data_IF_360033535543
#
_entry.id   IF_360033535543
#
_cell.length_a   1.000
_cell.length_b   1.000
_cell.length_c   1.000
_cell.angle_alpha   90.00
_cell.angle_beta   90.00
_cell.angle_gamma   90.00
#
_symmetry.space_group_name_H-M   'P 1'
#
loop_
_entity.id
_entity.type
_entity.pdbx_description
1 polymer ?
#
# COMPACT_ATOMS: atom_id res chain seq x y z
N UNK A 1 -22.13 12.79 14.28
CA UNK A 1 -22.76 12.74 12.82
C UNK A 1 -23.30 12.07 12.49
N UNK A 2 -24.15 12.06 11.52
CA UNK A 2 -25.23 10.89 11.08
C UNK A 2 -24.99 10.73 9.15
N UNK A 3 -24.13 9.33 9.43
CA UNK A 3 -24.21 8.95 7.94
C UNK A 3 -25.46 8.84 7.06
N UNK A 4 -25.57 9.73 5.72
CA UNK A 4 -26.52 10.05 4.73
C UNK A 4 -27.07 8.76 4.25
N UNK A 5 -26.45 7.73 4.00
CA UNK A 5 -26.67 6.73 3.32
C UNK A 5 -27.23 4.93 4.05
N UNK A 6 -26.51 5.23 5.20
CA UNK A 6 -26.90 3.84 6.54
C UNK A 6 -27.89 4.75 7.35
N UNK A 7 -27.71 5.59 8.33
CA UNK A 7 -28.78 6.22 9.00
C UNK A 7 -27.77 6.37 10.03
N UNK A 8 -26.85 5.72 10.11
CA UNK A 8 -25.63 5.28 11.47
C UNK A 8 -25.16 6.36 11.93
N UNK A 9 -25.13 6.31 13.20
CA UNK A 9 -24.32 8.14 14.24
C UNK A 9 -23.13 7.35 14.23
N UNK A 10 -22.08 8.44 13.96
CA UNK A 10 -20.66 8.29 13.95
C UNK A 10 -20.43 9.13 14.73
N UNK A 11 -19.67 9.10 15.93
CA UNK A 11 -19.05 9.82 16.56
C UNK A 11 -17.69 10.89 15.93
N UNK A 12 -18.29 12.25 16.65
CA UNK A 12 -16.99 12.75 15.42
C UNK A 12 -16.33 12.94 17.18
N UNK A 13 -14.37 13.20 16.80
CA UNK A 13 -13.91 13.51 18.05
C UNK A 13 -12.91 14.49 17.43
N UNK A 14 -12.79 15.49 18.65
CA UNK A 14 -12.43 16.91 17.82
C UNK A 14 -11.25 17.24 18.54
N UNK A 15 -9.97 17.57 18.08
CA UNK A 15 -8.70 17.26 18.08
C UNK A 15 -8.66 19.14 18.38
N UNK A 16 -8.04 19.25 19.85
CA UNK A 16 -7.81 20.87 20.01
C UNK A 16 -6.40 20.85 20.35
N UNK A 17 -5.91 21.94 20.08
CA UNK A 17 -4.42 23.11 20.33
C UNK A 17 -4.20 24.30 20.35
N UNK A 18 -3.41 24.56 21.32
CA UNK A 18 -3.49 26.12 21.84
C UNK A 18 -2.26 26.52 21.63
N UNK A 19 -1.92 27.95 21.79
CA UNK A 19 -0.28 28.43 21.52
C UNK A 19 -0.40 29.05 23.10
N UNK A 20 0.09 28.97 24.09
CA UNK A 20 0.39 29.13 25.29
C UNK A 20 0.45 30.24 25.65
N UNK A 21 1.45 31.63 24.76
CA UNK A 21 1.28 33.06 24.91
C UNK A 21 -0.53 33.52 24.69
N UNK A 22 -0.63 33.57 23.53
CA UNK A 22 -1.97 34.10 23.30
C UNK A 22 -3.32 33.48 23.47
N UNK A 23 -2.64 32.26 23.77
CA UNK A 23 -4.46 31.20 24.21
C UNK A 23 -5.53 31.30 22.85
N UNK A 24 -4.44 31.10 21.88
CA UNK A 24 -5.29 31.14 20.20
C UNK A 24 -5.50 29.45 20.51
N UNK A 25 -6.61 29.32 19.70
CA UNK A 25 -6.80 28.39 19.87
C UNK A 25 -7.19 27.57 18.65
N UNK A 26 -6.75 26.51 18.36
CA UNK A 26 -7.04 25.88 16.93
C UNK A 26 -8.46 24.89 17.64
N UNK A 27 -9.39 24.18 16.65
CA UNK A 27 -9.63 22.95 16.70
C UNK A 27 -10.51 22.12 15.40
N UNK A 28 -10.24 20.82 14.93
CA UNK A 28 -10.74 20.17 13.95
C UNK A 28 -11.43 18.67 14.25
N UNK A 29 -12.52 18.56 14.04
CA UNK A 29 -13.31 17.29 14.10
C UNK A 29 -12.71 16.20 13.20
N UNK A 30 -12.52 15.16 14.04
CA UNK A 30 -12.04 13.75 12.59
C UNK A 30 -12.89 12.60 12.95
N UNK A 31 -13.10 11.46 12.10
CA UNK A 31 -13.47 10.45 12.23
C UNK A 31 -12.85 9.30 13.15
N UNK A 32 -11.58 9.65 12.91
CA UNK A 32 -10.48 8.43 13.45
C UNK A 32 -9.74 9.19 13.68
N UNK A 33 -9.13 8.87 15.15
CA UNK A 33 -7.67 8.56 15.71
C UNK A 33 -6.61 8.27 15.01
N UNK A 34 -6.72 7.61 14.15
CA UNK A 34 -5.60 6.43 13.74
C UNK A 34 -4.50 7.73 13.21
N UNK A 35 -3.01 7.24 13.43
CA UNK A 35 -1.78 8.08 12.94
C UNK A 35 -2.06 8.49 11.63
N UNK A 36 -2.44 8.53 10.79
CA UNK A 36 -2.93 9.52 9.02
C UNK A 36 -3.54 10.59 9.72
N UNK A 37 -4.74 10.22 10.34
CA UNK A 37 -5.62 11.37 10.34
C UNK A 37 -4.84 12.19 11.92
N UNK A 38 -4.39 11.76 13.00
CA UNK A 38 -3.17 12.41 13.86
C UNK A 38 -2.26 13.00 13.30
N UNK A 39 -1.59 12.93 11.85
CA UNK A 39 -0.72 13.74 11.49
C UNK A 39 -1.02 14.54 10.59
N UNK A 40 -2.16 14.42 9.93
CA UNK A 40 -3.29 15.25 9.36
C UNK A 40 -3.58 16.72 10.15
N UNK A 41 -3.85 16.38 11.26
CA UNK A 41 -4.70 17.79 12.28
C UNK A 41 -3.60 18.20 12.36
N UNK A 42 -2.08 17.94 13.18
CA UNK A 42 -1.35 18.15 13.57
C UNK A 42 -0.59 19.23 12.38
N UNK A 43 -0.92 18.74 11.31
CA UNK A 43 -0.63 19.90 9.97
C UNK A 43 -0.78 20.82 10.14
N UNK A 44 -2.27 20.73 9.67
CA UNK A 44 -3.22 22.06 9.63
C UNK A 44 -3.11 22.58 11.40
N UNK A 45 -3.12 21.78 12.04
CA UNK A 45 -2.55 23.29 13.30
C UNK A 45 -1.54 23.84 13.15
N UNK A 46 -0.43 23.96 12.35
CA UNK A 46 0.38 24.26 12.73
C UNK A 46 0.29 25.27 10.94
N UNK A 47 -0.40 25.21 10.41
CA UNK A 47 -1.09 25.71 8.96
C UNK A 47 -1.79 27.28 9.42
N UNK A 48 -2.79 26.52 10.84
CA UNK A 48 -3.42 27.48 10.96
C UNK A 48 -3.04 28.85 12.48
N UNK A 49 -1.39 27.91 12.97
CA UNK A 49 -0.50 29.03 13.59
C UNK A 49 -0.17 29.53 12.85
N UNK A 50 0.29 29.52 11.61
CA UNK A 50 1.19 30.32 10.54
C UNK A 50 2.37 30.06 11.15
N UNK A 51 2.75 29.11 11.64
CA UNK A 51 4.61 28.56 12.01
C UNK A 51 4.34 27.24 13.03
N UNK A 52 6.01 26.98 12.89
CA UNK A 52 6.76 25.39 14.06
C UNK A 52 6.82 26.63 15.20
N UNK A 53 5.69 25.90 16.64
CA UNK A 53 6.47 25.90 17.87
C UNK A 53 7.98 25.30 17.86
N UNK A 54 8.70 25.65 18.85
CA UNK A 54 9.94 24.67 18.96
C UNK A 54 9.66 23.59 20.08
N UNK A 55 8.69 23.77 20.80
CA UNK A 55 8.11 22.05 21.37
C UNK A 55 6.76 22.13 21.22
N UNK A 56 6.14 21.04 21.11
CA UNK A 56 4.70 20.36 21.13
C UNK A 56 4.89 19.81 22.73
N UNK A 57 3.70 19.82 22.87
CA UNK A 57 2.81 19.32 24.25
C UNK A 57 1.75 18.18 24.16
N UNK A 58 2.20 17.44 23.95
CA UNK A 58 1.26 16.71 23.66
C UNK A 58 0.51 15.45 24.71
N UNK A 59 -1.00 15.15 25.20
CA UNK A 59 -1.21 14.50 25.64
C UNK A 59 -0.31 12.41 25.58
N UNK A 60 -1.39 12.38 26.32
CA UNK A 60 -0.22 10.91 26.51
C UNK A 60 -0.95 9.77 25.78
N UNK A 61 -1.49 9.72 24.73
CA UNK A 61 -2.48 9.25 23.54
C UNK A 61 -1.40 8.45 22.82
N UNK A 62 -1.89 7.05 22.52
CA UNK A 62 -1.18 6.20 21.63
C UNK A 62 -0.83 7.14 20.38
N UNK A 63 -1.23 7.73 19.76
CA UNK A 63 -0.37 7.97 18.90
C UNK A 63 0.66 9.06 18.73
N UNK A 64 0.67 9.58 19.87
CA UNK A 64 2.10 10.21 20.14
C UNK A 64 3.41 9.87 21.21
N UNK A 65 2.46 8.53 21.69
CA UNK A 65 3.52 8.18 23.24
C UNK A 65 3.18 6.16 23.33
N UNK A 66 3.99 5.73 22.62
CA UNK A 66 4.08 3.94 23.10
C UNK A 66 3.93 3.91 24.38
N UNK A 67 5.19 4.27 25.05
CA UNK A 67 5.52 3.97 26.60
C UNK A 67 5.83 5.42 27.30
N UNK A 68 5.50 5.66 28.21
CA UNK A 68 5.79 6.87 29.80
C UNK A 68 5.71 6.27 30.44
N UNK A 69 6.91 5.13 30.83
CA UNK A 69 7.06 4.57 32.37
C UNK A 69 7.68 5.57 33.10
N UNK A 70 9.16 6.25 32.18
CA UNK A 70 10.06 7.00 32.30
C UNK A 70 9.59 8.47 31.57
N UNK A 71 9.27 9.51 32.62
CA UNK A 71 9.19 11.44 31.91
C UNK A 71 10.24 11.39 31.44
N UNK A 72 11.85 11.25 31.56
CA UNK A 72 13.04 11.66 31.17
C UNK A 72 12.87 10.98 29.67
N UNK A 73 13.00 9.70 29.37
CA UNK A 73 13.02 8.88 27.82
C UNK A 73 11.68 8.47 27.12
N UNK A 74 10.87 9.63 27.49
CA UNK A 74 9.59 8.83 26.85
C UNK A 74 9.85 7.77 25.39
N UNK A 75 9.22 6.80 25.08
CA UNK A 75 9.29 6.37 23.87
C UNK A 75 8.21 7.10 23.05
N UNK A 76 8.34 7.58 22.43
CA UNK A 76 7.31 8.47 21.35
C UNK A 76 6.77 7.00 20.42
N UNK A 77 6.04 7.69 19.69
CA UNK A 77 5.71 6.69 18.51
C UNK A 77 6.55 7.25 16.75
N UNK A 78 6.94 6.29 16.55
CA UNK A 78 7.89 6.53 15.65
C UNK A 78 7.80 7.59 14.65
N UNK A 79 6.38 7.09 14.13
CA UNK A 79 5.97 7.93 12.74
C UNK A 79 5.57 9.34 13.49
N UNK A 80 5.03 9.67 14.40
CA UNK A 80 4.94 10.93 14.80
C UNK A 80 6.30 11.75 15.23
N UNK A 81 7.56 10.81 15.96
CA UNK A 81 8.49 11.74 16.09
C UNK A 81 9.41 11.60 14.76
N UNK A 82 9.52 10.90 13.62
CA UNK A 82 9.32 11.69 12.51
C UNK A 82 8.64 12.66 11.69
N UNK A 83 7.25 13.14 12.50
CA UNK A 83 6.82 14.30 12.14
C UNK A 83 7.50 15.36 12.91
N UNK A 84 7.92 15.43 13.84
CA UNK A 84 8.77 16.59 14.82
C UNK A 84 9.55 16.51 14.13
N UNK A 85 10.68 15.41 13.59
CA UNK A 85 11.85 15.91 13.00
C UNK A 85 11.60 16.76 11.70
N UNK A 86 10.50 16.26 10.81
CA UNK A 86 10.61 17.15 9.77
C UNK A 86 10.00 18.39 9.95
N UNK A 87 9.67 19.15 10.75
CA UNK A 87 9.20 20.14 11.52
C UNK A 87 10.11 20.77 12.23
N UNK A 88 11.34 20.62 12.51
CA UNK A 88 12.05 20.61 13.32
C UNK A 88 11.27 21.02 14.82
N UNK A 89 10.90 20.45 15.39
CA UNK A 89 9.95 20.73 16.60
C UNK A 89 10.31 19.67 17.83
N UNK A 90 10.25 19.72 19.03
CA UNK A 90 10.49 18.10 19.69
C UNK A 90 8.99 18.16 20.38
N UNK A 91 9.14 17.32 20.67
CA UNK A 91 7.73 16.29 21.04
C UNK A 91 7.87 16.51 23.15
N UNK A 92 7.08 16.83 23.57
CA UNK A 92 7.18 16.53 24.98
C UNK A 92 5.89 15.77 25.64
N UNK A 93 6.15 14.79 25.95
CA UNK A 93 4.64 14.00 26.63
C UNK A 93 4.04 14.99 28.00
N UNK A 94 2.91 14.99 28.41
CA UNK A 94 2.57 15.48 29.85
C UNK A 94 2.77 14.39 30.57
N UNK A 95 3.57 15.85 31.84
CA UNK A 95 3.62 14.37 32.46
C UNK A 95 2.59 13.97 33.50
N UNK A 96 2.42 12.50 33.68
CA UNK A 96 1.21 11.92 34.36
C UNK A 96 1.28 12.63 35.95
N UNK A 97 -0.03 13.45 36.52
CA UNK A 97 -0.31 13.93 37.31
C UNK A 97 0.19 15.48 37.71
N UNK A 98 0.65 15.75 36.64
CA UNK A 98 1.32 17.06 36.87
C UNK A 98 0.31 18.33 36.13
N UNK A 99 -0.80 18.86 36.58
CA UNK A 99 -1.27 19.51 35.45
C UNK A 99 -0.88 21.08 35.25
N UNK A 100 0.04 21.42 35.93
CA UNK A 100 0.38 22.52 35.29
C UNK A 100 0.80 22.51 33.96
N UNK A 101 1.09 21.61 33.22
CA UNK A 101 1.61 21.31 31.78
C UNK A 101 0.12 21.21 31.06
N UNK A 102 -0.82 21.06 31.52
CA UNK A 102 -1.95 21.03 30.84
C UNK A 102 -3.06 22.04 30.99
N UNK A 103 -2.95 22.84 32.10
CA UNK A 103 -3.46 23.76 32.75
C UNK A 103 -4.35 24.50 30.81
N UNK A 104 -3.68 25.01 29.88
CA UNK A 104 -3.70 25.87 29.35
C UNK A 104 -4.57 24.78 28.06
N UNK A 105 -4.58 23.85 27.84
CA UNK A 105 -5.28 22.71 26.89
C UNK A 105 -6.55 22.59 27.61
N UNK A 106 -6.38 22.55 28.56
CA UNK A 106 -7.94 21.99 29.59
C UNK A 106 -8.72 22.99 29.52
N UNK A 107 -7.98 24.25 30.09
CA UNK A 107 -8.81 25.31 29.95
C UNK A 107 -9.40 25.66 28.75
N UNK A 108 -8.65 25.22 27.65
CA UNK A 108 -9.21 25.53 26.14
C UNK A 108 -10.84 24.48 25.57
N UNK A 109 -10.19 23.35 26.07
CA UNK A 109 -11.47 22.18 26.24
C UNK A 109 -12.66 22.79 26.95
N UNK A 110 -12.19 23.35 28.07
CA UNK A 110 -13.64 23.77 28.99
C UNK A 110 -14.39 24.82 28.06
N UNK A 111 -13.64 25.84 27.41
CA UNK A 111 -14.51 26.87 27.28
C UNK A 111 -14.64 26.39 25.75
N UNK A 112 -14.18 25.50 25.05
CA UNK A 112 -15.02 24.91 23.68
C UNK A 112 -16.33 24.03 24.41
N UNK A 113 -16.51 23.28 25.25
CA UNK A 113 -17.23 22.44 26.41
C UNK A 113 -18.58 23.27 26.34
N UNK A 114 -18.40 24.91 27.35
CA UNK A 114 -19.33 25.22 27.44
C UNK A 114 -19.84 26.28 26.75
N UNK A 115 -18.96 26.64 26.37
CA UNK A 115 -19.40 27.86 24.95
C UNK A 115 -19.86 27.38 23.24
N UNK A 116 -19.44 25.68 22.97
CA UNK A 116 -19.44 25.42 21.70
C UNK A 116 -20.00 24.12 21.42
N UNK A 117 -19.37 23.19 22.10
CA UNK A 117 -20.18 21.81 22.12
C UNK A 117 -21.81 21.78 22.11
N UNK A 118 -22.00 22.66 23.25
CA UNK A 118 -23.77 22.62 23.41
C UNK A 118 -24.36 23.02 22.09
N UNK A 119 -23.75 24.14 21.98
CA UNK A 119 -24.66 24.83 20.77
C UNK A 119 -24.38 23.90 19.23
N UNK A 120 -23.26 22.95 18.91
CA UNK A 120 -23.58 21.69 17.75
C UNK A 120 -24.15 20.95 17.92
N UNK A 121 -24.69 20.29 19.42
CA UNK A 121 -25.25 19.23 19.65
C UNK A 121 -26.43 19.30 19.84
N UNK A 122 -27.04 20.56 19.26
CA UNK A 122 -28.51 20.65 18.95
C UNK A 122 -28.60 20.51 17.27
N UNK A 123 -27.55 20.69 16.82
CA UNK A 123 -27.50 20.20 15.33
C UNK A 123 -26.85 19.13 14.41
N UNK A 124 -27.91 18.65 13.44
CA UNK A 124 -27.44 17.42 13.15
C UNK A 124 -26.58 17.48 12.03
N UNK A 125 -25.53 17.02 12.28
CA UNK A 125 -24.59 17.37 11.18
C UNK A 125 -24.68 15.70 9.91
N UNK A 126 -24.17 16.08 8.66
CA UNK A 126 -24.39 14.57 7.55
C UNK A 126 -23.07 14.49 6.81
N UNK A 127 -22.12 15.69 7.32
CA UNK A 127 -20.82 15.70 6.39
C UNK A 127 -20.04 16.34 7.57
N UNK A 128 -18.77 15.52 8.01
CA UNK A 128 -17.42 15.83 8.55
C UNK A 128 -17.55 17.82 8.44
N UNK A 129 -17.29 18.25 7.21
CA UNK A 129 -16.82 19.27 6.28
C UNK A 129 -17.60 20.04 6.55
N UNK A 130 -19.42 20.23 7.36
CA UNK A 130 -20.08 21.31 7.37
C UNK A 130 -20.10 21.18 8.48
N UNK A 131 -20.06 20.16 9.93
CA UNK A 131 -18.96 20.16 11.49
C UNK A 131 -18.55 21.49 11.50
N UNK A 132 -16.75 21.03 10.54
CA UNK A 132 -15.49 21.21 10.75
C UNK A 132 -15.86 22.73 10.35
N UNK A 133 -16.77 23.53 9.50
CA UNK A 133 -16.69 24.53 8.68
C UNK A 133 -17.52 25.31 9.65
N UNK A 134 -18.79 25.08 10.92
CA UNK A 134 -19.24 25.40 11.89
C UNK A 134 -18.60 25.77 12.83
N UNK A 135 -17.52 24.58 13.11
CA UNK A 135 -16.66 24.53 13.98
C UNK A 135 -15.39 25.71 14.22
N UNK A 136 -14.81 26.00 12.96
CA UNK A 136 -13.73 27.30 12.46
C UNK A 136 -14.71 28.65 12.76
N UNK A 137 -15.94 28.90 12.17
CA UNK A 137 -16.45 29.77 12.19
C UNK A 137 -16.72 30.22 14.00
N UNK A 138 -17.41 29.13 14.99
CA UNK A 138 -17.76 29.68 15.95
C UNK A 138 -15.92 30.16 16.70
N UNK A 139 -15.11 29.17 16.38
CA UNK A 139 -13.14 29.36 17.11
C UNK A 139 -13.27 30.29 16.91
N UNK A 140 -12.94 30.96 15.19
CA UNK A 140 -12.80 32.56 14.28
C UNK A 140 -13.16 34.02 15.92
N UNK A 141 -14.73 33.68 15.93
CA UNK A 141 -15.37 34.43 16.76
C UNK A 141 -15.08 34.16 17.90
N UNK A 142 -14.30 33.23 18.79
CA UNK A 142 -13.97 33.25 19.99
C UNK A 142 -12.52 33.64 20.47
N UNK A 143 -11.58 33.30 18.93
CA UNK A 143 -10.47 33.95 18.96
C UNK A 143 -10.35 35.58 19.10
N UNK A 144 -11.65 35.93 18.07
CA UNK A 144 -11.42 37.64 18.25
C UNK A 144 -12.18 38.31 19.74
N UNK A 145 -13.27 37.16 19.91
CA UNK A 145 -13.20 37.90 21.46
C UNK A 145 -12.49 38.04 22.61
N UNK A 146 -12.83 39.63 22.90
CA UNK A 146 -11.74 40.11 24.32
C UNK A 146 -12.15 39.20 25.33
N UNK A 147 -10.46 39.32 26.14
CA UNK A 147 -10.47 39.02 27.56
C UNK A 147 -11.03 39.31 28.17
N UNK A 148 -11.23 39.12 29.39
CA UNK A 148 -12.17 39.80 30.68
C UNK A 148 -11.04 40.27 31.44
N UNK A 149 -9.84 40.40 31.53
CA UNK A 149 -8.59 40.38 32.28
C UNK A 149 -7.47 41.03 31.50
N UNK A 150 -7.41 40.71 30.50
CA UNK A 150 -6.35 41.65 29.12
C UNK A 150 -6.86 42.42 28.29
N UNK A 151 -5.88 43.02 28.04
CA UNK A 151 -6.47 44.35 27.23
C UNK A 151 -6.75 44.37 26.07
N UNK A 152 -6.49 42.94 25.12
CA UNK A 152 -6.70 42.64 23.93
C UNK A 152 -7.31 41.13 23.88
N UNK A 153 -7.84 40.30 22.92
CA UNK A 153 -7.77 39.23 22.43
C UNK A 153 -6.97 38.21 22.08
N UNK A 154 -7.26 37.08 21.96
CA UNK A 154 -6.47 35.91 21.47
C UNK A 154 -5.70 36.52 19.92
N UNK A 155 -6.82 36.72 18.99
CA UNK A 155 -5.70 37.25 17.55
C UNK A 155 -4.80 38.15 18.38
N UNK A 156 -4.94 39.36 18.96
CA UNK A 156 -3.98 40.62 18.46
C UNK A 156 -2.47 39.95 19.52
N UNK A 157 -2.57 38.92 20.60
CA UNK A 157 -1.35 38.28 20.40
C UNK A 157 -1.08 37.30 20.16
N UNK A 158 -1.92 36.28 19.44
CA UNK A 158 -0.83 35.39 18.27
C UNK A 158 -0.18 36.55 17.28
N UNK A 159 -0.73 37.28 16.86
CA UNK A 159 0.31 38.26 15.90
C UNK A 159 1.64 38.28 16.30
N UNK A 160 1.75 38.93 17.73
CA UNK A 160 2.80 38.77 18.58
C UNK A 160 3.23 37.32 18.75
N UNK A 161 2.87 36.29 18.92
CA UNK A 161 3.43 35.03 19.06
C UNK A 161 3.88 34.43 18.11
N UNK A 162 3.11 34.63 16.81
CA UNK A 162 4.02 34.05 15.53
C UNK A 162 4.98 34.97 14.98
N UNK A 163 5.76 35.74 15.36
CA UNK A 163 7.04 36.21 15.13
C UNK A 163 7.85 35.25 15.95
N UNK A 164 7.60 34.54 16.96
CA UNK A 164 8.32 33.35 17.60
C UNK A 164 8.19 32.12 16.86
N UNK A 165 7.14 31.85 15.68
CA UNK A 165 7.36 30.46 15.58
C UNK A 165 8.42 30.15 14.11
N UNK A 166 8.73 29.20 14.43
CA UNK A 166 9.53 29.09 13.09
C UNK A 166 8.94 28.95 12.01
N UNK A 167 9.69 29.39 10.73
CA UNK A 167 9.03 28.91 9.30
C UNK A 167 8.28 27.60 9.28
N UNK A 168 7.15 27.32 8.12
CA UNK A 168 6.65 26.17 7.93
C UNK A 168 7.68 25.94 6.84
N UNK A 169 8.07 24.54 6.84
CA UNK A 169 8.74 23.87 5.55
C UNK A 169 7.70 23.97 4.13
N UNK A 170 8.55 23.62 3.15
CA UNK A 170 7.41 24.03 1.90
C UNK A 170 6.49 23.06 1.57
N UNK A 171 7.10 21.82 1.72
CA UNK A 171 6.05 20.76 1.79
C UNK A 171 5.57 20.16 3.71
N UNK A 172 4.60 19.58 3.45
CA UNK A 172 3.85 18.83 4.24
C UNK A 172 4.38 17.55 4.84
N UNK A 173 4.56 17.43 6.04
CA UNK A 173 4.95 16.06 6.40
C UNK A 173 3.80 15.26 6.08
N UNK A 174 3.82 13.67 5.32
CA UNK A 174 3.10 13.27 4.55
C UNK A 174 3.21 11.37 5.40
N UNK A 175 2.11 11.22 6.04
CA UNK A 175 1.81 10.52 6.71
C UNK A 175 2.68 8.88 5.59
N UNK A 176 3.69 7.76 5.98
CA UNK A 176 3.80 7.03 5.30
C UNK A 176 3.72 5.86 6.10
N UNK A 177 2.85 4.84 5.76
CA UNK A 177 2.35 3.38 5.69
C UNK A 177 3.52 2.43 5.93
N UNK A 178 4.27 1.75 6.99
CA UNK A 178 5.66 0.87 6.75
C UNK A 178 5.39 -0.24 6.85
N UNK A 179 5.95 -1.29 6.28
CA UNK A 179 5.81 -2.48 6.03
C UNK A 179 6.90 -3.54 5.56
N UNK A 180 7.12 -3.99 6.15
CA UNK A 180 8.14 -5.14 5.47
C UNK A 180 7.62 -6.04 4.58
N UNK A 181 7.89 -6.48 3.29
CA UNK A 181 7.54 -7.65 2.40
C UNK A 181 8.41 -8.47 2.12
N UNK A 182 8.50 -9.57 1.85
CA UNK A 182 9.59 -10.24 0.91
C UNK A 182 8.92 -10.28 -0.50
N UNK A 183 9.87 -10.33 -1.44
CA UNK A 183 10.15 -10.26 -2.62
C UNK A 183 9.85 -12.03 -3.30
N UNK A 184 8.75 -11.88 -4.50
CA UNK A 184 8.44 -12.76 -4.53
C UNK A 184 9.05 -13.32 -6.07
N UNK A 185 9.32 -14.72 -6.70
CA UNK A 185 10.09 -15.05 -7.61
C UNK A 185 9.85 -14.50 -9.06
N UNK A 186 8.19 -13.20 -9.10
CA UNK A 186 7.84 -12.71 -10.25
C UNK A 186 8.38 -11.02 -10.06
N UNK A 187 9.11 -11.00 -9.17
CA UNK A 187 10.03 -10.08 -8.77
C UNK A 187 8.83 -8.70 -8.48
N UNK A 188 8.39 -9.18 -7.79
CA UNK A 188 7.04 -8.05 -7.02
C UNK A 188 7.04 -8.15 -5.59
N UNK A 189 7.01 -7.04 -4.70
CA UNK A 189 6.34 -7.45 -3.28
C UNK A 189 4.92 -7.10 -3.25
N UNK A 190 4.33 -7.67 -2.62
CA UNK A 190 2.76 -7.54 -1.83
C UNK A 190 2.53 -6.30 -0.73
N UNK A 191 2.01 -5.22 -1.08
CA UNK A 191 1.39 -3.97 0.09
C UNK A 191 -0.23 -3.91 -0.49
N UNK A 192 -0.74 -4.06 0.33
CA UNK A 192 -2.19 -3.76 0.37
C UNK A 192 -3.26 -4.51 -0.55
N UNK A 193 -2.70 -5.74 -0.81
CA UNK A 193 -3.45 -6.41 -1.82
C UNK A 193 -2.98 -6.20 -3.59
N UNK A 194 -2.12 -5.30 -3.93
CA UNK A 194 -1.44 -5.08 -5.38
C UNK A 194 -0.18 -5.46 -4.94
N UNK A 195 0.97 -5.30 -5.88
CA UNK A 195 1.71 -5.88 -6.75
C UNK A 195 3.06 -4.90 -7.33
N UNK A 196 4.40 -5.01 -6.67
CA UNK A 196 4.65 -3.77 -7.06
C UNK A 196 6.19 -4.20 -7.51
N UNK A 197 6.27 -3.84 -8.51
CA UNK A 197 8.27 -3.93 -8.95
C UNK A 197 9.32 -4.02 -7.91
N UNK A 198 10.28 -4.74 -7.89
CA UNK A 198 11.49 -4.83 -7.78
C UNK A 198 12.57 -5.17 -8.05
N UNK A 199 13.51 -4.10 -8.03
CA UNK A 199 14.98 -4.68 -9.02
C UNK A 199 15.10 -6.39 -9.10
N UNK A 200 15.65 -7.24 -9.89
CA UNK A 200 16.13 -8.63 -9.65
C UNK A 200 17.01 -9.04 -8.44
N UNK A 201 17.86 -7.83 -8.38
CA UNK A 201 18.70 -8.03 -7.67
C UNK A 201 18.33 -8.48 -5.85
N UNK A 202 17.31 -7.95 -5.58
CA UNK A 202 16.57 -8.35 -4.16
C UNK A 202 15.81 -9.34 -4.05
N UNK A 203 15.85 -10.59 -5.35
CA UNK A 203 14.80 -11.82 -5.67
C UNK A 203 15.24 -12.25 -3.99
N UNK A 204 13.99 -12.90 -3.41
CA UNK A 204 13.83 -13.51 -2.35
C UNK A 204 14.02 -12.88 -0.96
N UNK A 205 14.52 -11.40 -1.20
CA UNK A 205 15.09 -10.71 0.19
C UNK A 205 13.88 -9.80 0.66
N UNK A 206 14.04 -9.41 1.68
CA UNK A 206 13.03 -8.67 2.30
C UNK A 206 13.24 -6.86 2.00
N UNK A 207 12.35 -6.16 1.71
CA UNK A 207 12.43 -4.98 1.85
C UNK A 207 11.52 -4.32 2.17
N UNK A 208 11.64 -3.07 2.81
CA UNK A 208 10.93 -1.98 3.41
C UNK A 208 10.00 -1.39 2.39
N UNK A 209 8.80 -1.17 2.80
CA UNK A 209 7.97 -0.05 1.92
C UNK A 209 6.94 0.56 2.82
N UNK A 210 7.44 1.84 2.54
CA UNK A 210 6.97 3.20 3.02
C UNK A 210 6.05 3.69 1.88
N UNK A 211 4.60 3.68 2.33
CA UNK A 211 3.56 4.05 1.39
C UNK A 211 2.53 4.92 1.96
N UNK A 212 2.53 6.38 0.80
CA UNK A 212 1.57 7.44 1.32
C UNK A 212 -0.04 7.15 0.90
N UNK A 213 -0.44 8.23 0.79
CA UNK A 213 -2.18 8.07 0.38
C UNK A 213 -1.97 7.63 -1.05
N UNK A 214 -0.65 7.97 -2.00
CA UNK A 214 -0.82 8.21 -3.43
C UNK A 214 0.13 7.36 -3.84
N UNK A 215 1.72 6.61 -3.54
CA UNK A 215 3.14 6.76 -3.73
C UNK A 215 3.26 5.30 -2.63
N UNK A 216 3.93 4.97 -3.57
CA UNK A 216 4.61 3.48 -3.00
C UNK A 216 6.07 3.80 -3.15
N UNK A 217 7.16 3.67 -1.86
CA UNK A 217 8.31 3.34 -1.98
C UNK A 217 9.06 2.19 -1.10
N UNK A 218 9.75 1.71 -2.07
CA UNK A 218 10.77 0.57 -1.79
C UNK A 218 12.06 0.90 -1.26
N UNK A 219 12.59 0.38 -0.01
CA UNK A 219 13.63 0.57 0.20
C UNK A 219 14.14 -1.03 0.69
N UNK A 220 15.70 -1.05 0.04
CA UNK A 220 16.59 -1.94 1.37
C UNK A 220 16.21 -2.07 2.80
N UNK A 221 16.74 -3.32 3.10
CA UNK A 221 16.64 -2.89 4.56
C UNK A 221 17.99 -2.26 5.19
N UNK A 222 18.69 -1.66 4.64
CA UNK A 222 19.94 -0.90 4.91
C UNK A 222 19.08 0.39 5.11
N UNK A 223 17.76 0.71 4.24
CA UNK A 223 17.49 2.22 4.17
C UNK A 223 18.18 2.64 2.37
N UNK A 224 18.44 1.87 2.07
CA UNK A 224 18.44 2.46 0.46
C UNK A 224 17.37 2.76 -0.64
N UNK A 225 17.22 3.37 -1.29
CA UNK A 225 15.91 3.95 -1.99
C UNK A 225 16.43 2.74 -3.23
N UNK A 226 14.87 1.77 -3.67
CA UNK A 226 14.90 0.93 -4.57
C UNK A 226 14.24 1.80 -5.73
N UNK A 227 13.23 1.92 -5.41
CA UNK A 227 11.86 2.45 -6.33
C UNK A 227 10.94 3.13 -5.69
N UNK A 228 10.07 3.90 -6.57
CA UNK A 228 8.68 4.41 -6.11
C UNK A 228 7.76 3.85 -7.37
N UNK A 229 6.51 3.74 -7.11
CA UNK A 229 5.35 3.36 -7.47
C UNK A 229 4.37 4.06 -7.18
N UNK A 230 3.61 4.98 -7.66
CA UNK A 230 1.74 5.06 -7.45
C UNK A 230 1.01 4.28 -7.01
N UNK A 231 0.32 4.40 -5.86
CA UNK A 231 -0.35 3.61 -4.98
C UNK A 231 -1.36 2.98 -5.85
N UNK A 232 -1.72 1.77 -5.99
CA UNK A 232 -2.51 1.18 -6.64
C UNK A 232 -4.25 1.46 -6.12
N UNK A 233 -4.98 1.63 -7.02
CA UNK A 233 -6.43 2.16 -6.62
C UNK A 233 -7.55 0.69 -6.55
N UNK A 234 -6.62 -0.19 -6.99
CA UNK A 234 -7.46 -1.36 -7.27
C UNK A 234 -6.72 -2.69 -7.02
N UNK A 235 -7.78 -3.24 -6.14
CA UNK A 235 -7.18 -4.84 -5.65
C UNK A 235 -6.31 -5.73 -6.54
N UNK A 236 -5.51 -6.31 -6.62
CA UNK A 236 -4.98 -7.28 -7.29
C UNK A 236 -4.48 -6.19 -8.92
N UNK A 237 -4.15 -5.22 -8.32
CA UNK A 237 -3.33 -4.61 -9.44
C UNK A 237 -1.62 -4.63 -9.46
N UNK A 238 -1.56 -4.97 -10.62
CA UNK A 238 0.44 -4.90 -10.48
C UNK A 238 0.99 -3.17 -11.53
N UNK A 239 1.54 -3.02 -10.66
CA UNK A 239 2.61 -1.87 -10.94
C UNK A 239 3.96 -2.89 -11.61
N UNK A 240 4.19 -2.31 -12.50
CA UNK A 240 5.39 -3.37 -13.83
C UNK A 240 5.83 -1.86 -14.81
N UNK A 241 6.51 -1.68 -14.78
CA UNK A 241 7.64 -1.34 -16.11
C UNK A 241 7.86 -2.38 -16.69
N UNK A 242 7.23 -2.47 -18.21
CA UNK A 242 7.81 -3.78 -18.98
C UNK A 242 9.19 -3.43 -19.44
N UNK A 243 9.73 -2.05 -19.69
CA UNK A 243 11.03 -2.04 -19.63
C UNK A 243 12.01 -2.88 -19.08
N UNK A 244 11.85 -2.83 -17.39
CA UNK A 244 12.90 -3.22 -16.47
C UNK A 244 12.90 -5.02 -16.63
N UNK A 245 12.35 -5.50 -17.37
CA UNK A 245 11.57 -7.37 -17.75
C UNK A 245 13.45 -7.80 -17.91
N UNK A 246 13.29 -8.72 -17.46
CA UNK A 246 14.61 -10.22 -18.54
C UNK A 246 13.54 -10.41 -19.66
N UNK A 247 14.48 -10.51 -20.74
CA UNK A 247 13.88 -10.55 -22.02
C UNK A 247 12.65 -11.94 -21.89
N UNK A 248 13.02 -13.32 -21.47
CA UNK A 248 12.67 -14.53 -21.02
C UNK A 248 11.33 -13.66 -20.44
N UNK A 249 11.20 -12.75 -19.68
CA UNK A 249 9.87 -12.23 -19.12
C UNK A 249 8.80 -11.12 -19.58
N UNK A 250 9.76 -10.27 -20.44
CA UNK A 250 9.08 -9.31 -21.03
C UNK A 250 7.75 -9.66 -21.80
N UNK A 251 7.44 -11.16 -22.42
CA UNK A 251 6.96 -11.80 -23.07
C UNK A 251 5.51 -12.50 -21.43
N UNK A 252 5.64 -11.83 -20.57
CA UNK A 252 4.01 -12.13 -19.55
C UNK A 252 4.06 -11.11 -19.08
N UNK A 253 4.31 -9.73 -19.43
CA UNK A 253 4.39 -8.58 -18.94
C UNK A 253 2.89 -7.83 -20.20
N UNK A 254 2.43 -8.90 -21.40
CA UNK A 254 2.17 -8.91 -22.48
C UNK A 254 0.91 -9.47 -22.24
N UNK A 255 0.81 -9.91 -21.34
CA UNK A 255 -0.43 -10.85 -20.56
C UNK A 255 -1.51 -10.10 -20.04
N UNK A 256 -2.48 -9.55 -20.78
CA UNK A 256 -3.66 -8.90 -20.17
C UNK A 256 -4.64 -10.22 -20.74
N UNK A 257 -6.30 -9.67 -20.76
CA UNK A 257 -7.09 -10.86 -21.08
C UNK A 257 -7.59 -10.40 -22.52
N UNK A 258 -7.00 -9.17 -22.84
CA UNK A 258 -7.00 -9.30 -24.61
C UNK A 258 -5.57 -9.80 -25.55
N UNK A 259 -4.56 -9.89 -24.58
CA UNK A 259 -3.64 -10.80 -25.44
C UNK A 259 -4.14 -11.81 -25.48
N UNK A 260 -4.54 -13.00 -24.38
CA UNK A 260 -5.21 -14.56 -24.69
C UNK A 260 -6.35 -14.39 -25.62
N UNK A 261 -7.40 -13.10 -25.71
CA UNK A 261 -8.85 -13.56 -27.00
C UNK A 261 -8.15 -13.00 -28.24
N UNK A 262 -6.93 -12.23 -28.39
CA UNK A 262 -6.52 -12.36 -29.49
C UNK A 262 -5.56 -13.07 -30.18
N UNK A 263 -5.20 -14.11 -29.36
CA UNK A 263 -4.45 -15.43 -29.99
C UNK A 263 -5.47 -16.40 -29.86
N UNK A 264 -6.67 -16.85 -28.87
CA UNK A 264 -7.43 -17.37 -29.89
C UNK A 264 -8.59 -17.07 -30.51
N UNK A 265 -8.36 -15.95 -31.38
CA UNK A 265 -8.95 -15.80 -32.10
C UNK A 265 -8.32 -16.05 -33.60
N UNK A 266 -7.11 -16.25 -33.90
CA UNK A 266 -6.20 -16.30 -34.32
C UNK A 266 -6.73 -18.46 -34.78
N UNK A 267 -7.02 -18.97 -33.35
CA UNK A 267 -7.45 -20.26 -33.72
C UNK A 267 -8.78 -20.47 -34.48
N UNK A 268 -9.81 -20.11 -33.48
CA UNK A 268 -11.39 -20.00 -33.79
C UNK A 268 -12.46 -19.23 -32.79
N UNK A 269 -13.67 -19.23 -33.05
CA UNK A 269 -14.29 -18.58 -32.81
C UNK A 269 -14.51 -19.59 -31.14
N UNK A 270 -14.72 -20.79 -31.54
CA UNK A 270 -14.96 -21.51 -29.88
C UNK A 270 -14.21 -21.57 -29.21
N UNK A 271 -12.86 -21.85 -29.60
CA UNK A 271 -11.73 -21.18 -28.35
C UNK A 271 -11.49 -19.89 -28.11
N UNK A 272 -11.72 -18.96 -28.71
CA UNK A 272 -12.15 -17.16 -28.03
C UNK A 272 -13.06 -17.46 -27.35
N UNK A 273 -14.63 -18.05 -27.63
CA UNK A 273 -15.03 -18.27 -26.54
C UNK A 273 -14.84 -18.63 -25.09
N UNK A 274 -14.06 -20.31 -25.31
CA UNK A 274 -14.03 -20.42 -23.92
C UNK A 274 -12.43 -19.86 -23.09
N UNK A 275 -11.92 -19.09 -24.09
CA UNK A 275 -11.17 -18.30 -23.24
C UNK A 275 -11.48 -17.31 -22.82
N UNK A 276 -12.65 -16.83 -23.08
CA UNK A 276 -13.19 -15.77 -22.67
C UNK A 276 -14.28 -15.77 -21.25
N UNK A 277 -14.27 -17.01 -20.96
CA UNK A 277 -15.02 -17.67 -20.03
C UNK A 277 -14.07 -18.48 -19.45
N UNK A 278 -13.10 -18.61 -19.91
CA UNK A 278 -11.96 -18.59 -18.61
C UNK A 278 -11.55 -17.53 -17.89
N UNK A 279 -11.30 -16.50 -18.65
CA UNK A 279 -10.77 -15.41 -18.21
C UNK A 279 -11.98 -14.65 -17.30
N UNK A 280 -13.03 -14.75 -17.01
CA UNK A 280 -14.26 -14.38 -16.24
C UNK A 280 -14.46 -15.56 -15.23
N UNK A 281 -13.83 -16.83 -15.17
CA UNK A 281 -13.82 -17.56 -14.20
C UNK A 281 -13.39 -17.34 -12.70
N UNK A 282 -13.07 -16.47 -12.59
CA UNK A 282 -12.28 -16.23 -11.28
C UNK A 282 -12.67 -14.59 -11.09
N UNK A 283 -12.32 -14.61 -9.73
CA UNK A 283 -12.71 -13.01 -9.12
C UNK A 283 -11.27 -11.81 -9.85
N UNK A 284 -10.24 -12.15 -10.13
CA UNK A 284 -8.86 -12.03 -10.90
C UNK A 284 -8.78 -12.38 -12.04
N UNK A 285 -8.79 -11.71 -12.64
CA UNK A 285 -8.69 -12.28 -14.71
C UNK A 285 -7.05 -12.74 -14.43
N UNK A 286 -5.98 -12.37 -13.60
CA UNK A 286 -4.66 -12.28 -13.57
C UNK A 286 -4.61 -14.37 -13.27
N UNK A 287 -5.67 -14.55 -12.39
CA UNK A 287 -5.28 -16.03 -11.79
C UNK A 287 -5.67 -17.04 -12.72
N UNK A 288 -6.66 -16.52 -13.93
CA UNK A 288 -6.52 -17.60 -15.46
C UNK A 288 -5.97 -17.76 -16.10
N UNK A 289 -4.62 -16.76 -16.23
CA UNK A 289 -3.81 -16.49 -17.31
C UNK A 289 -3.26 -17.99 -17.72
N UNK A 290 -2.69 -18.77 -16.46
CA UNK A 290 -1.77 -20.10 -16.28
C UNK A 290 -2.92 -20.76 -17.40
N UNK A 291 -4.02 -20.55 -17.06
CA UNK A 291 -5.45 -21.99 -17.29
C UNK A 291 -5.14 -21.45 -18.98
N UNK A 292 -5.53 -19.89 -19.41
CA UNK A 292 -5.74 -19.64 -20.59
C UNK A 292 -4.36 -19.78 -21.47
N UNK A 293 -3.14 -19.75 -21.07
CA UNK A 293 -1.85 -20.35 -21.48
C UNK A 293 -1.95 -21.71 -21.74
N UNK A 294 -2.47 -22.46 -20.80
CA UNK A 294 -2.50 -23.99 -20.50
C UNK A 294 -3.39 -25.00 -21.94
N UNK A 295 -4.61 -23.89 -22.06
CA UNK A 295 -5.43 -24.14 -23.32
C UNK A 295 -4.57 -23.69 -24.64
N UNK A 296 -4.08 -23.10 -25.34
CA UNK A 296 -3.62 -22.50 -26.31
C UNK A 296 -2.30 -23.17 -26.40
N UNK A 297 -1.34 -23.68 -25.47
CA UNK A 297 -0.79 -24.10 -26.09
C UNK A 297 -0.82 -25.92 -26.50
N UNK A 298 -1.84 -26.19 -26.03
CA UNK A 298 -2.49 -27.32 -26.93
C UNK A 298 -2.14 -27.12 -28.47
N UNK A 299 -2.16 -25.85 -29.27
CA UNK A 299 -1.79 -25.79 -30.36
C UNK A 299 -0.31 -26.14 -31.08
N UNK A 300 0.60 -26.22 -29.68
CA UNK A 300 2.14 -27.03 -30.09
C UNK A 300 2.19 -28.47 -30.12
N UNK A 301 1.12 -29.11 -30.51
CA UNK A 301 0.90 -30.54 -30.39
C UNK A 301 -0.18 -30.82 -30.61
N UNK A 302 -1.22 -30.00 -30.90
CA UNK A 302 -2.55 -30.46 -31.78
C UNK A 302 -3.23 -29.44 -33.06
N UNK A 303 -3.39 -29.82 -33.81
CA UNK A 303 -4.07 -28.63 -35.06
C UNK A 303 -4.61 -27.48 -34.63
N UNK A 304 -4.92 -27.15 -34.58
CA UNK A 304 -6.01 -25.45 -34.23
C UNK A 304 -7.38 -26.25 -34.52
N UNK A 305 -7.43 -26.93 -36.08
CA UNK A 305 -9.04 -27.26 -36.15
C UNK A 305 -9.04 -28.50 -35.13
N UNK A 306 -8.20 -29.21 -34.14
CA UNK A 306 -8.30 -30.39 -33.14
C UNK A 306 -8.93 -29.28 -32.03
N UNK A 307 -7.92 -28.14 -31.55
CA UNK A 307 -8.28 -27.67 -30.17
C UNK A 307 -9.61 -26.71 -30.83
N UNK A 308 -10.08 -25.79 -32.08
CA UNK A 308 -11.72 -25.45 -32.24
C UNK A 308 -12.42 -26.53 -31.82
N UNK A 309 -12.56 -27.48 -32.74
CA UNK A 309 -13.76 -28.68 -32.46
C UNK A 309 -13.67 -29.13 -30.83
N UNK A 310 -12.95 -29.65 -30.15
CA UNK A 310 -12.54 -29.63 -28.67
C UNK A 310 -13.36 -28.43 -28.48
N UNK A 311 -12.91 -27.62 -28.05
CA UNK A 311 -13.69 -26.10 -27.79
C UNK A 311 -15.12 -25.99 -27.98
N UNK A 312 -15.32 -26.28 -29.09
CA UNK A 312 -16.84 -26.49 -29.71
C UNK A 312 -17.45 -27.32 -28.77
N UNK A 313 -16.95 -28.45 -28.37
CA UNK A 313 -17.42 -29.81 -27.54
C UNK A 313 -17.86 -29.01 -26.19
N UNK A 314 -16.96 -28.79 -25.37
CA UNK A 314 -16.74 -28.46 -24.45
C UNK A 314 -17.51 -27.08 -24.02
N UNK A 315 -18.26 -26.10 -25.45
CA UNK A 315 -19.26 -25.46 -25.01
C UNK A 315 -20.86 -26.39 -25.09
N UNK A 316 -20.51 -26.94 -26.25
CA UNK A 316 -22.03 -27.96 -26.00
C UNK A 316 -22.32 -28.46 -24.83
N UNK A 317 -21.44 -29.13 -24.14
CA UNK A 317 -21.58 -29.57 -22.93
C UNK A 317 -20.84 -28.68 -21.60
N UNK A 318 -21.21 -27.73 -21.63
CA UNK A 318 -21.03 -26.46 -20.56
C UNK A 318 -19.78 -26.36 -20.07
N UNK A 319 -18.73 -27.26 -20.13
CA UNK A 319 -17.78 -27.82 -19.43
C UNK A 319 -16.67 -26.90 -20.13
N UNK A 320 -16.70 -25.67 -20.11
CA UNK A 320 -15.54 -24.55 -20.71
C UNK A 320 -14.45 -24.73 -19.45
N UNK A 321 -13.43 -25.65 -19.28
CA UNK A 321 -12.44 -25.98 -18.46
C UNK A 321 -11.37 -26.38 -18.42
N UNK A 322 -10.02 -25.70 -18.54
CA UNK A 322 -8.81 -26.41 -18.53
C UNK A 322 -8.48 -27.84 -18.86
N UNK A 323 -9.28 -28.70 -17.51
CA UNK A 323 -9.28 -30.23 -17.39
C UNK A 323 -9.95 -30.93 -18.20
N UNK A 324 -10.93 -30.35 -18.90
CA UNK A 324 -11.81 -30.89 -19.78
C UNK A 324 -11.48 -30.98 -21.09
N UNK A 325 -10.54 -30.08 -21.71
CA UNK A 325 -9.68 -29.61 -23.24
C UNK A 325 -8.69 -30.51 -22.73
N UNK A 326 -7.83 -30.55 -21.53
CA UNK A 326 -6.73 -31.55 -21.96
C UNK A 326 -7.15 -33.11 -21.82
N UNK A 327 -8.06 -33.42 -21.20
CA UNK A 327 -8.81 -35.08 -21.15
C UNK A 327 -9.46 -35.22 -22.59
N UNK A 328 -9.93 -34.61 -23.23
CA UNK A 328 -10.51 -34.51 -24.12
C UNK A 328 -9.81 -34.28 -25.69
N UNK A 329 -9.18 -33.50 -26.01
CA UNK A 329 -8.17 -32.78 -27.26
C UNK A 329 -7.53 -33.94 -27.86
N UNK A 330 -7.04 -35.08 -27.23
CA UNK A 330 -5.86 -36.23 -27.89
C UNK A 330 -7.42 -37.12 -28.65
N UNK A 331 -8.25 -37.36 -28.39
CA UNK A 331 -9.62 -38.14 -28.49
C UNK A 331 -10.27 -37.45 -29.69
N UNK A 332 -10.38 -36.15 -29.46
CA UNK A 332 -11.14 -35.22 -30.53
C UNK A 332 -9.72 -35.34 -32.03
N UNK A 333 -8.83 -35.08 -31.68
CA UNK A 333 -7.60 -35.07 -32.92
C UNK A 333 -7.11 -36.33 -33.32
N UNK A 334 -7.60 -38.17 -32.42
CA UNK A 334 -7.99 -39.05 -33.30
C UNK A 334 -8.68 -39.28 -34.09
N UNK A 335 -10.02 -38.40 -33.83
CA UNK A 335 -11.27 -38.60 -34.70
C UNK A 335 -11.04 -37.87 -35.96
N UNK A 336 -10.68 -36.47 -35.73
CA UNK A 336 -10.14 -36.16 -37.23
C UNK A 336 -8.79 -36.56 -38.21
N UNK A 337 -8.43 -37.88 -37.68
CA UNK A 337 -7.14 -38.20 -38.36
C UNK A 337 -6.20 -37.62 -38.16
N UNK A 338 -6.01 -37.41 -37.05
CA UNK A 338 -4.56 -36.68 -36.64
C UNK A 338 -3.57 -37.17 -35.90
N UNK A 339 -4.16 -38.19 -35.89
CA UNK A 339 -2.96 -39.20 -34.99
C UNK A 339 -1.90 -38.93 -35.52
N UNK A 340 -0.39 -38.30 -34.95
CA UNK A 340 0.77 -38.15 -34.91
C UNK A 340 1.29 -36.76 -35.75
N UNK A 341 0.02 -36.05 -35.46
CA UNK A 341 0.45 -34.72 -35.97
C UNK A 341 1.60 -34.00 -35.08
N UNK A 342 2.26 -33.57 -36.25
CA UNK A 342 3.73 -32.54 -35.49
C UNK A 342 3.60 -31.46 -35.83
N UNK A 343 3.29 -30.86 -35.36
CA UNK A 343 3.72 -28.77 -35.80
C UNK A 343 4.99 -28.77 -36.42
N UNK A 344 5.06 -28.13 -37.21
CA UNK A 344 6.34 -27.83 -38.42
C UNK A 344 6.70 -26.74 -37.23
N UNK A 345 8.10 -27.31 -36.63
CA UNK A 345 8.86 -26.69 -35.59
C UNK A 345 9.60 -25.10 -36.23
N UNK A 346 9.04 -23.71 -36.02
CA UNK A 346 9.82 -22.68 -36.68
C UNK A 346 11.06 -22.57 -36.47
N UNK A 347 11.58 -22.96 -35.18
CA UNK A 347 12.86 -23.18 -34.64
C UNK A 347 13.51 -24.48 -34.78
N UNK A 348 14.75 -24.29 -35.62
CA UNK A 348 15.66 -25.28 -35.52
C UNK A 348 16.56 -24.59 -34.56
N UNK A 349 16.55 -25.74 -33.23
CA UNK A 349 17.58 -25.56 -32.29
C UNK A 349 19.16 -25.51 -32.71
N UNK A 350 19.65 -24.29 -33.44
CA UNK A 350 21.34 -24.19 -33.56
C UNK A 350 21.42 -24.42 -31.72
N UNK A 351 22.65 -25.05 -31.91
CA UNK A 351 22.89 -25.46 -30.36
C UNK A 351 23.69 -24.13 -30.13
N UNK A 352 23.02 -23.49 -29.13
CA UNK A 352 23.95 -22.08 -28.48
C UNK A 352 24.96 -22.93 -28.13
N UNK A 353 26.00 -22.51 -28.66
CA UNK A 353 27.56 -22.85 -27.76
C UNK A 353 27.55 -22.13 -26.72
N UNK A 354 27.08 -22.44 -25.43
CA UNK A 354 27.92 -21.64 -24.25
C UNK A 354 27.06 -21.05 -23.79
N UNK A 355 25.66 -22.44 -23.24
CA UNK A 355 25.10 -22.83 -22.01
C UNK A 355 25.72 -24.13 -21.61
N UNK A 356 25.91 -23.78 -20.63
CA UNK A 356 26.28 -24.85 -19.11
C UNK A 356 24.78 -25.65 -18.99
N UNK A 357 25.04 -26.87 -19.84
CA UNK A 357 24.52 -28.13 -19.83
C UNK A 357 25.06 -29.03 -18.19
N UNK A 358 23.82 -28.91 -17.31
CA UNK A 358 24.13 -29.75 -16.26
C UNK A 358 23.83 -30.99 -17.07
N UNK A 359 25.15 -32.24 -16.55
CA UNK A 359 25.28 -33.25 -17.16
C UNK A 359 23.95 -33.71 -16.48
N UNK A 360 23.35 -35.09 -16.75
CA UNK A 360 22.21 -35.69 -16.41
C UNK A 360 22.40 -36.68 -15.15
N UNK A 361 23.70 -36.30 -14.65
CA UNK A 361 24.40 -37.16 -13.23
C UNK A 361 23.71 -36.31 -12.22
N UNK A 362 23.65 -35.05 -12.27
CA UNK A 362 23.72 -33.68 -11.00
C UNK A 362 22.40 -33.62 -10.90
N UNK A 363 21.49 -34.73 -11.39
CA UNK A 363 19.87 -34.32 -11.22
C UNK A 363 19.39 -35.00 -9.50
N UNK A 364 20.23 -36.06 -9.15
CA UNK A 364 19.76 -36.69 -8.13
C UNK A 364 20.03 -36.03 -6.61
N UNK A 365 19.15 -36.46 -5.53
CA UNK A 365 18.78 -35.37 -4.48
C UNK A 365 20.29 -35.84 -3.32
N UNK A 366 21.02 -37.43 -3.93
CA UNK A 366 21.76 -37.66 -3.20
C UNK A 366 23.16 -36.84 -3.78
N UNK A 367 23.06 -36.41 -5.23
CA UNK A 367 24.78 -36.01 -5.33
C UNK A 367 24.45 -34.66 -5.19
N UNK A 368 23.19 -34.09 -5.09
CA UNK A 368 23.57 -32.16 -4.14
C UNK A 368 23.86 -32.60 -2.54
N UNK A 369 23.24 -33.64 -2.05
CA UNK A 369 23.58 -33.68 -0.65
C UNK A 369 25.14 -34.16 -0.31
N UNK A 370 25.89 -35.05 -1.47
CA UNK A 370 27.11 -35.25 -0.92
C UNK A 370 28.20 -34.05 -1.51
N UNK A 371 27.90 -33.69 -2.25
CA UNK A 371 28.76 -32.06 -2.54
C UNK A 371 28.08 -31.27 -1.76
N UNK A 372 27.09 -30.84 -0.63
CA UNK A 372 26.85 -29.86 0.13
C UNK A 372 27.57 -30.40 1.95
N UNK A 373 27.69 -31.62 1.66
CA UNK A 373 28.47 -32.05 2.87
C UNK A 373 30.27 -31.91 2.82
N UNK A 374 30.30 -32.49 1.49
CA UNK A 374 32.24 -31.72 0.80
C UNK A 374 32.48 -30.58 1.39
N UNK A 375 32.07 -29.67 0.45
CA UNK A 375 31.54 -28.16 0.74
C UNK A 375 31.93 -27.52 2.39
N UNK A 376 31.02 -28.49 3.32
CA UNK A 376 30.94 -28.12 4.82
C UNK A 376 32.07 -28.95 5.65
N UNK A 377 32.97 -29.89 5.10
CA UNK A 377 34.17 -30.53 5.27
C UNK A 377 35.09 -29.15 5.12
N UNK A 378 34.87 -29.21 4.11
CA UNK A 378 36.41 -28.25 3.30
C UNK A 378 36.02 -26.92 4.15
N UNK A 379 35.12 -26.30 4.16
CA UNK A 379 35.05 -25.08 5.22
C UNK A 379 35.67 -25.27 6.64
N UNK A 380 35.17 -26.25 6.88
CA UNK A 380 35.80 -26.90 8.76
C UNK A 380 37.47 -27.02 8.27
N UNK A 381 37.86 -27.42 7.27
CA UNK A 381 39.66 -27.25 7.18
C UNK A 381 40.27 -26.39 7.13
N UNK A 382 39.45 -25.49 6.60
CA UNK A 382 39.94 -23.73 6.31
C UNK A 382 39.78 -22.96 7.66
N UNK A 383 39.18 -23.41 8.90
CA UNK A 383 38.62 -22.89 10.11
C UNK A 383 39.61 -23.57 10.95
N UNK A 384 39.90 -24.32 10.71
CA UNK A 384 41.53 -24.70 12.19
C UNK A 384 42.76 -24.71 11.22
N UNK A 385 42.98 -23.92 10.89
CA UNK A 385 44.36 -23.65 10.10
C UNK A 385 44.54 -21.92 10.48
#
# INVERSE_FOLDING_TARGET
>A
MRDPLTGEILPIVVFVAILPYSQYIYAQGMLSTKEPQWIEVNNHALDYFGGVPALVVCDNCKQAVIVNQDWIEPELNKDYADWADHYGTAILPAKVRKPKFKSSVENAVGILEKGFFHKLEERQYFSLEQFNKDLWNELEALNKEPFKKKEHNRYYYWEEEKLELMPLPSMHYEYMERKTAKMSSDFHVRFDNAYYRVDKAFLHKKVSIKASSTVVRIYSLAGEFLCEWPRATRKGQWSTNPEHLPDNYKGFTQWNGLFFIQKAQLIGKNTETVIRTVLKSRLYEVQTYRMCLGILNFTKKYSNKALEECCKQAIALNKQKYTFIKNTISVVADDLGEAGYRHPSPYKKEPVRGGYVMPPEASSIDTLLSRSRALADQMREEEDD
#
